data_IF_942029773895
#
_entry.id   IF_942029773895
#
_cell.length_a   1.000
_cell.length_b   1.000
_cell.length_c   1.000
_cell.angle_alpha   90.00
_cell.angle_beta   90.00
_cell.angle_gamma   90.00
#
_symmetry.space_group_name_H-M   'P 1'
#
loop_
_entity.id
_entity.type
_entity.pdbx_description
1 polymer ?
#
# COMPACT_ATOMS: atom_id res chain seq x y z
N UNK A 1 -14.68 -7.32 -5.78
CA UNK A 1 -13.79 -6.29 -6.80
C UNK A 1 -12.42 -6.83 -6.82
N UNK A 2 -12.00 -7.65 -7.55
CA UNK A 2 -11.00 -8.86 -7.09
C UNK A 2 -9.21 -8.11 -7.01
N UNK A 3 -9.13 -7.31 -8.18
CA UNK A 3 -7.73 -6.65 -7.88
C UNK A 3 -7.81 -5.69 -6.69
N UNK A 4 -8.52 -4.98 -6.48
CA UNK A 4 -8.43 -4.03 -5.42
C UNK A 4 -8.22 -4.94 -4.11
N UNK A 5 -8.95 -5.52 -4.03
CA UNK A 5 -9.43 -6.51 -2.64
C UNK A 5 -7.63 -7.52 -2.52
N UNK A 6 -7.43 -7.78 -3.40
CA UNK A 6 -6.12 -8.71 -3.28
C UNK A 6 -4.49 -7.77 -3.12
N UNK A 7 -4.71 -6.45 -3.83
CA UNK A 7 -3.75 -5.33 -3.85
C UNK A 7 -3.84 -4.82 -2.31
N UNK A 8 -5.05 -4.94 -1.52
CA UNK A 8 -5.40 -4.42 -0.15
C UNK A 8 -4.37 -5.34 0.47
N UNK A 9 -4.72 -7.05 0.24
CA UNK A 9 -4.45 -7.64 1.41
C UNK A 9 -3.04 -7.78 1.22
N UNK A 10 -2.24 -7.95 0.34
CA UNK A 10 -0.94 -8.03 -0.07
C UNK A 10 0.08 -6.95 0.29
N UNK A 11 -0.79 -5.98 0.01
CA UNK A 11 -0.39 -4.46 0.99
C UNK A 11 -0.31 -4.71 2.32
N UNK A 12 -1.68 -4.78 2.97
CA UNK A 12 -1.08 -5.05 4.03
C UNK A 12 -0.52 -6.47 5.10
N UNK A 13 -0.53 -6.99 4.23
CA UNK A 13 0.59 -8.08 4.45
C UNK A 13 1.94 -7.31 4.46
N UNK A 14 2.81 -6.86 3.55
CA UNK A 14 3.93 -6.29 3.73
C UNK A 14 4.18 -5.02 4.76
N UNK A 15 2.80 -4.51 5.14
CA UNK A 15 2.84 -3.43 6.08
C UNK A 15 3.43 -4.45 7.61
N UNK A 16 2.52 -5.28 7.82
CA UNK A 16 2.60 -6.34 8.71
C UNK A 16 4.12 -6.94 8.93
N UNK A 17 4.59 -7.03 8.28
CA UNK A 17 5.90 -7.73 8.13
C UNK A 17 7.03 -7.03 8.51
N UNK A 18 6.78 -5.52 7.87
CA UNK A 18 7.92 -4.27 8.55
C UNK A 18 7.30 -3.95 9.85
N UNK A 19 6.42 -3.75 10.29
CA UNK A 19 5.73 -3.42 11.61
C UNK A 19 5.94 -4.18 12.57
N UNK A 20 6.37 -5.62 12.23
CA UNK A 20 6.58 -6.56 13.61
C UNK A 20 8.57 -6.24 13.34
N UNK A 21 9.56 -5.81 13.15
CA UNK A 21 10.62 -5.79 13.23
C UNK A 21 10.67 -4.35 14.41
N UNK A 22 11.19 -4.77 15.72
CA UNK A 22 12.00 -3.93 17.17
C UNK A 22 12.47 -2.79 16.48
N UNK A 23 12.82 -2.46 15.07
CA UNK A 23 12.98 -1.05 14.21
C UNK A 23 12.66 -0.75 13.23
N UNK A 24 12.66 -0.05 12.66
CA UNK A 24 12.13 0.09 11.18
C UNK A 24 13.56 1.01 10.43
N UNK A 25 14.64 0.66 9.53
CA UNK A 25 15.42 1.81 8.81
C UNK A 25 14.47 2.47 7.60
N UNK A 26 15.09 3.76 7.40
CA UNK A 26 14.24 4.14 6.12
C UNK A 26 13.87 3.33 4.67
N UNK A 27 16.27 2.40 4.95
CA UNK A 27 15.89 1.98 3.52
C UNK A 27 14.94 0.39 3.48
N UNK A 28 14.62 -0.11 4.87
CA UNK A 28 13.25 -0.40 4.91
C UNK A 28 11.86 0.04 4.13
N UNK A 29 11.98 1.52 4.69
CA UNK A 29 10.85 2.03 4.19
C UNK A 29 10.95 2.27 2.67
N UNK A 30 11.95 2.63 2.60
CA UNK A 30 12.07 2.87 0.73
C UNK A 30 11.51 1.27 0.13
N UNK A 31 12.13 0.48 0.77
CA UNK A 31 11.99 -0.98 -0.53
C UNK A 31 10.38 -1.23 -0.06
N UNK A 32 9.70 -0.94 1.25
CA UNK A 32 8.22 -1.54 1.60
C UNK A 32 8.18 -0.21 0.33
N UNK A 33 7.93 1.28 0.05
CA UNK A 33 7.23 1.88 -0.88
C UNK A 33 7.54 1.60 -1.91
N UNK A 34 8.95 0.82 -2.49
CA UNK A 34 8.89 0.16 -4.08
C UNK A 34 8.21 -1.09 -4.14
N UNK A 35 7.43 -1.98 -3.18
CA UNK A 35 6.48 -2.65 -3.22
C UNK A 35 5.19 -2.59 -4.35
N UNK A 36 4.81 -3.16 -5.47
CA UNK A 36 4.42 -3.01 -6.55
C UNK A 36 2.62 -3.25 -5.73
N UNK A 37 2.11 -4.07 -4.73
CA UNK A 37 0.83 -4.14 -4.63
C UNK A 37 0.69 -2.70 -3.48
N UNK A 38 1.99 -2.45 -2.24
CA UNK A 38 1.65 -0.82 -2.08
C UNK A 38 1.05 0.21 -2.83
N UNK A 39 2.04 0.42 -4.01
CA UNK A 39 1.82 1.08 -4.63
C UNK A 39 0.80 1.42 -5.50
N UNK A 40 -0.13 -0.25 -6.18
CA UNK A 40 -1.14 -0.29 -6.68
C UNK A 40 -2.46 0.06 -5.99
N UNK A 41 -2.23 -0.20 -4.66
CA UNK A 41 -3.20 0.16 -3.75
C UNK A 41 -3.17 1.72 -3.19
N UNK A 42 -2.25 2.27 -2.95
CA UNK A 42 -2.29 3.86 -3.36
C UNK A 42 -2.99 4.42 -4.27
N UNK A 43 -2.31 3.78 -5.36
CA UNK A 43 -2.88 4.74 -6.81
C UNK A 43 -4.37 4.69 -7.25
N UNK A 44 -5.05 3.28 -6.83
CA UNK A 44 -6.56 2.90 -6.75
C UNK A 44 -7.56 4.11 -5.68
N UNK A 45 -6.65 4.42 -3.84
CA UNK A 45 -6.85 5.50 -3.10
C UNK A 45 -7.04 6.90 -3.95
N UNK A 46 -5.69 7.04 -4.21
CA UNK A 46 -5.43 8.48 -4.81
C UNK A 46 -6.85 8.77 -6.23
N UNK A 47 -7.20 7.92 -7.09
CA UNK A 47 -8.22 8.14 -7.88
C UNK A 47 -9.34 7.82 -7.37
N UNK A 48 -10.11 6.95 -6.21
CA UNK A 48 -11.24 7.17 -5.67
C UNK A 48 -10.93 8.74 -5.04
N UNK A 49 -10.46 9.30 -4.05
CA UNK A 49 -10.04 10.70 -3.43
C UNK A 49 -10.55 11.50 -4.92
N UNK A 50 -10.26 11.39 -6.07
CA UNK A 50 -10.15 12.27 -6.94
C UNK A 50 -11.82 12.41 -7.54
N UNK A 51 -12.35 11.45 -7.56
CA UNK A 51 -13.38 10.94 -8.10
C UNK A 51 -14.53 11.52 -7.10
N UNK A 52 -14.40 11.44 -5.93
CA UNK A 52 -15.18 11.79 -4.28
C UNK A 52 -15.06 13.64 -4.48
N UNK A 53 -14.10 14.23 -4.95
CA UNK A 53 -13.88 15.42 -5.10
C UNK A 53 -14.46 15.99 -6.41
N UNK A 54 -14.69 15.24 -7.36
CA UNK A 54 -15.24 15.55 -8.81
C UNK A 54 -17.13 15.39 -8.79
N UNK A 55 -17.37 15.24 -7.49
CA UNK A 55 -18.70 14.58 -7.15
C UNK A 55 -19.73 15.75 -6.75
#
# INVERSE_FOLDING_TARGET
MSVLERDAADALAAVRLVAALPGVSSQLIDNLNANIHLRALLTDLFLLDDLIDAM
#
